data_IF_358875448124
#
_entry.id   IF_358875448124
#
_cell.length_a   1.000
_cell.length_b   1.000
_cell.length_c   1.000
_cell.angle_alpha   90.00
_cell.angle_beta   90.00
_cell.angle_gamma   90.00
#
_symmetry.space_group_name_H-M   'P 1'
#
loop_
_entity.id
_entity.type
_entity.pdbx_description
1 polymer ?
#
# COMPACT_ATOMS: atom_id res chain seq x y z
N UNK A 1 -66.16 -9.75 14.14
CA UNK A 1 -64.91 -10.20 13.78
C UNK A 1 -63.68 -9.15 12.69
N UNK A 2 -63.86 -7.88 13.13
CA UNK A 2 -63.34 -6.66 12.03
C UNK A 2 -62.32 -5.37 12.79
N UNK A 3 -62.61 -5.72 14.01
CA UNK A 3 -61.76 -4.86 14.83
C UNK A 3 -59.83 -5.12 14.76
N UNK A 4 -59.72 -6.44 14.96
CA UNK A 4 -58.52 -6.86 14.64
C UNK A 4 -57.49 -6.64 13.59
N UNK A 5 -58.20 -6.58 12.52
CA UNK A 5 -57.18 -6.82 11.55
C UNK A 5 -56.24 -5.15 11.33
N UNK A 6 -57.23 -4.12 11.74
CA UNK A 6 -56.67 -2.91 11.14
C UNK A 6 -55.15 -2.59 12.58
N UNK A 7 -55.50 -3.30 13.92
CA UNK A 7 -54.01 -3.07 14.59
C UNK A 7 -52.87 -3.55 14.03
N UNK A 8 -52.97 -4.53 13.74
CA UNK A 8 -52.06 -5.03 12.94
C UNK A 8 -51.54 -4.47 11.63
N UNK A 9 -51.91 -3.72 10.98
CA UNK A 9 -51.52 -3.14 10.06
C UNK A 9 -51.08 -2.08 10.81
N UNK A 10 -51.48 -1.21 12.12
CA UNK A 10 -51.10 -0.08 11.97
C UNK A 10 -49.48 -0.87 13.04
N UNK A 11 -49.82 -1.56 13.51
CA UNK A 11 -48.28 -2.18 14.33
C UNK A 11 -46.97 -2.35 12.80
N UNK A 12 -47.57 -3.22 11.95
CA UNK A 12 -46.80 -3.09 11.21
C UNK A 12 -46.04 -1.51 10.58
N UNK A 13 -47.11 -0.69 10.42
CA UNK A 13 -46.82 0.60 9.48
C UNK A 13 -45.68 1.08 10.12
N UNK A 14 -46.18 0.81 12.51
CA UNK A 14 -44.84 1.54 13.16
C UNK A 14 -43.86 1.05 13.40
N UNK A 15 -43.79 -0.21 12.78
CA UNK A 15 -42.07 -1.38 12.52
C UNK A 15 -41.56 -0.49 11.56
N UNK A 16 -42.11 -0.55 10.28
CA UNK A 16 -41.78 0.18 9.04
C UNK A 16 -40.79 1.72 9.22
N UNK A 17 -41.28 2.48 10.46
CA UNK A 17 -41.26 3.89 10.38
C UNK A 17 -40.10 3.87 11.43
N UNK A 18 -39.72 2.58 12.49
CA UNK A 18 -38.40 2.84 13.08
C UNK A 18 -37.50 2.41 12.34
N UNK A 19 -37.17 1.75 11.68
CA UNK A 19 -35.51 1.41 10.80
C UNK A 19 -35.03 2.54 9.86
N UNK A 20 -35.71 3.85 10.19
CA UNK A 20 -34.76 4.83 9.21
C UNK A 20 -33.78 5.20 10.38
N UNK A 21 -33.82 4.48 11.02
CA UNK A 21 -32.35 5.01 11.75
C UNK A 21 -30.68 5.22 11.36
N UNK A 22 -30.78 6.28 10.12
CA UNK A 22 -29.36 6.53 10.04
C UNK A 22 -28.78 6.93 11.33
N UNK A 23 -27.53 5.71 11.32
CA UNK A 23 -26.45 6.07 12.52
C UNK A 23 -25.59 7.38 11.50
N UNK A 24 -26.08 8.16 11.71
CA UNK A 24 -25.01 9.67 11.69
C UNK A 24 -23.90 9.46 12.18
N UNK A 25 -22.54 9.57 11.59
CA UNK A 25 -21.55 9.36 11.66
C UNK A 25 -20.75 10.58 12.94
N UNK A 26 -21.07 10.31 14.21
CA UNK A 26 -21.13 11.43 14.96
C UNK A 26 -19.21 12.11 14.57
N UNK A 27 -19.32 12.97 13.87
CA UNK A 27 -18.41 14.67 13.43
C UNK A 27 -17.88 15.15 14.81
N UNK A 28 -17.05 14.44 15.64
CA UNK A 28 -16.69 15.51 16.46
C UNK A 28 -16.49 16.83 16.02
N UNK A 29 -16.58 17.75 16.47
CA UNK A 29 -16.47 19.20 16.16
C UNK A 29 -15.18 19.14 15.42
N UNK A 30 -14.85 19.48 14.17
CA UNK A 30 -13.56 20.05 13.81
C UNK A 30 -12.36 20.48 14.59
N UNK A 31 -11.25 20.11 15.72
CA UNK A 31 -10.44 20.44 16.44
C UNK A 31 -9.90 21.35 15.51
N UNK A 32 -10.02 23.00 15.17
CA UNK A 32 -9.07 23.71 14.17
C UNK A 32 -7.94 24.08 15.24
N UNK A 33 -7.14 23.49 15.39
CA UNK A 33 -6.09 24.02 15.83
C UNK A 33 -5.29 24.95 14.81
N UNK A 34 -4.82 26.45 15.05
CA UNK A 34 -4.53 27.02 14.38
C UNK A 34 -2.86 27.02 14.09
N UNK A 35 -2.25 25.73 14.61
CA UNK A 35 -0.65 24.91 14.56
C UNK A 35 -0.82 24.04 13.96
N UNK A 36 -0.13 24.37 13.05
CA UNK A 36 0.79 22.93 12.50
C UNK A 36 2.07 22.69 12.83
N UNK A 37 1.80 21.01 12.77
CA UNK A 37 3.21 20.96 14.36
C UNK A 37 3.91 19.81 13.11
N UNK A 38 5.15 19.73 13.30
CA UNK A 38 6.32 19.25 12.72
C UNK A 38 6.18 17.86 12.50
N UNK A 39 6.41 17.26 11.30
CA UNK A 39 6.54 15.39 11.32
C UNK A 39 7.20 15.33 10.43
N UNK A 40 7.64 14.32 11.33
CA UNK A 40 9.29 13.38 10.78
C UNK A 40 8.77 12.05 10.57
N UNK A 41 9.18 11.74 9.43
CA UNK A 41 9.12 10.03 8.94
C UNK A 41 10.26 9.50 8.77
N UNK A 42 11.36 8.97 9.50
CA UNK A 42 12.72 8.84 9.05
C UNK A 42 13.23 7.39 9.68
N UNK A 43 14.37 6.86 9.40
CA UNK A 43 15.28 5.90 9.85
C UNK A 43 16.70 6.22 9.40
N UNK A 44 17.62 5.33 10.11
CA UNK A 44 19.14 5.28 9.94
C UNK A 44 19.15 4.18 9.50
N UNK A 45 20.66 4.00 8.46
CA UNK A 45 20.84 2.93 7.60
C UNK A 45 22.21 2.89 7.67
N UNK A 46 22.95 1.98 8.69
CA UNK A 46 23.94 1.32 8.58
C UNK A 46 24.39 0.98 7.45
N UNK A 47 23.81 0.10 6.51
CA UNK A 47 24.19 -0.50 5.64
C UNK A 47 23.94 -0.57 4.09
N UNK A 48 23.09 0.65 4.07
CA UNK A 48 22.36 1.60 3.07
C UNK A 48 22.07 3.10 3.33
N UNK A 49 21.46 3.70 2.48
CA UNK A 49 20.84 4.76 2.36
C UNK A 49 19.86 5.27 3.13
N UNK A 50 20.00 6.20 4.64
CA UNK A 50 19.09 6.82 5.12
C UNK A 50 18.19 7.57 5.01
N UNK A 51 17.01 7.82 5.11
CA UNK A 51 16.19 9.00 4.30
C UNK A 51 15.01 9.53 5.13
N UNK A 52 15.10 10.57 6.02
CA UNK A 52 14.14 11.45 6.75
C UNK A 52 12.84 11.91 5.49
N UNK A 53 12.05 12.06 5.83
CA UNK A 53 10.88 13.07 5.25
C UNK A 53 10.43 14.29 6.09
N UNK A 54 10.16 15.39 6.00
CA UNK A 54 9.92 16.20 6.50
C UNK A 54 8.43 17.03 6.50
N UNK A 55 7.05 17.05 6.82
CA UNK A 55 5.98 17.27 6.80
C UNK A 55 5.55 18.57 7.54
N UNK A 56 4.10 18.50 7.80
CA UNK A 56 3.46 19.55 8.53
C UNK A 56 2.10 19.02 8.73
N UNK A 57 1.36 18.48 9.74
CA UNK A 57 0.23 18.16 10.22
C UNK A 57 -0.89 19.27 9.51
N UNK A 58 -2.26 19.07 8.97
CA UNK A 58 -2.93 19.21 8.83
C UNK A 58 -4.27 19.21 9.45
N UNK A 59 -4.97 19.87 8.87
CA UNK A 59 -6.76 20.00 9.68
C UNK A 59 -7.36 18.55 8.71
N UNK A 60 -7.97 17.46 9.05
CA UNK A 60 -8.31 16.47 8.57
C UNK A 60 -9.22 16.60 7.44
N UNK A 61 -10.28 17.75 7.68
CA UNK A 61 -10.93 19.13 7.07
C UNK A 61 -10.57 19.48 5.66
N UNK A 62 -8.71 19.82 5.56
CA UNK A 62 -8.45 20.31 4.40
C UNK A 62 -8.09 19.51 3.34
N UNK A 63 -8.55 19.36 2.27
CA UNK A 63 -8.74 18.72 0.96
C UNK A 63 -7.48 19.52 0.05
N UNK A 64 -6.48 19.74 0.45
CA UNK A 64 -5.37 20.52 0.46
C UNK A 64 -4.19 19.39 0.13
N UNK A 65 -3.44 19.02 -0.36
CA UNK A 65 -1.57 18.15 -0.55
C UNK A 65 -1.58 18.91 0.86
N UNK A 66 -0.23 17.72 1.41
CA UNK A 66 0.35 17.95 2.87
C UNK A 66 1.04 18.61 2.69
N UNK A 67 1.31 19.65 3.56
CA UNK A 67 2.25 20.92 3.24
C UNK A 67 3.97 19.91 3.66
N UNK A 68 4.85 20.41 2.86
CA UNK A 68 5.61 19.90 3.12
C UNK A 68 7.16 21.00 3.61
N UNK A 69 7.84 20.34 4.55
CA UNK A 69 9.28 21.14 5.44
C UNK A 69 10.29 21.07 4.64
N UNK A 70 10.68 22.07 3.33
CA UNK A 70 11.59 22.23 2.62
C UNK A 70 12.76 22.99 2.80
N UNK A 71 13.95 22.47 2.42
CA UNK A 71 15.56 23.65 2.90
C UNK A 71 15.27 23.41 4.27
N UNK A 72 15.41 22.78 4.91
CA UNK A 72 15.83 22.61 6.74
C UNK A 72 16.96 22.16 6.37
N UNK A 73 17.99 22.74 7.21
CA UNK A 73 19.26 21.49 7.50
C UNK A 73 19.43 20.67 8.37
N UNK A 74 19.29 19.06 8.01
CA UNK A 74 18.96 17.59 8.56
C UNK A 74 20.42 17.63 9.03
N UNK A 75 20.77 16.97 10.15
CA UNK A 75 22.18 16.44 10.28
C UNK A 75 21.82 14.75 11.31
N UNK A 76 22.67 13.93 11.18
CA UNK A 76 22.69 13.02 11.79
C UNK A 76 24.50 13.24 13.21
N UNK A 77 23.81 13.26 14.32
CA UNK A 77 24.76 13.54 15.46
C UNK A 77 25.07 12.15 16.12
N UNK A 78 26.87 11.95 15.87
CA UNK A 78 27.10 10.62 16.80
C UNK A 78 26.81 11.09 18.37
N UNK A 79 26.79 9.79 19.83
CA UNK A 79 26.69 9.86 20.83
C UNK A 79 28.07 10.58 21.31
N UNK A 80 29.51 9.59 20.63
CA UNK A 80 30.91 9.70 20.34
C UNK A 80 30.72 11.23 19.54
N UNK A 81 30.42 11.95 19.40
CA UNK A 81 30.78 13.22 18.10
C UNK A 81 30.77 12.45 16.53
N UNK A 82 31.28 13.62 15.96
CA UNK A 82 30.89 13.45 14.50
C UNK A 82 29.61 14.08 14.34
N UNK A 83 29.06 14.42 13.04
CA UNK A 83 28.22 14.74 12.45
C UNK A 83 27.99 14.45 11.07
N UNK A 84 26.78 13.81 10.18
CA UNK A 84 26.96 13.99 8.99
C UNK A 84 26.05 14.73 8.66
N UNK A 85 25.71 15.57 7.30
CA UNK A 85 24.54 16.16 6.99
C UNK A 85 23.71 15.52 5.71
N UNK A 86 22.44 15.46 5.81
CA UNK A 86 21.69 14.81 4.65
C UNK A 86 21.56 16.13 3.67
N UNK A 87 21.22 15.36 2.39
CA UNK A 87 21.10 15.90 1.31
C UNK A 87 19.64 16.32 0.87
N UNK A 88 19.15 17.09 0.40
CA UNK A 88 17.65 17.40 0.13
C UNK A 88 17.64 17.38 -0.95
N UNK A 89 17.13 16.05 -1.17
CA UNK A 89 16.58 16.15 -2.53
C UNK A 89 14.89 16.54 -3.14
N UNK A 90 14.55 17.42 -2.60
CA UNK A 90 13.19 17.91 -2.60
C UNK A 90 12.13 17.43 -2.51
N UNK A 91 10.69 17.93 -2.32
CA UNK A 91 9.09 17.44 -1.35
C UNK A 91 9.56 16.96 -0.27
N UNK A 92 10.48 17.59 0.65
CA UNK A 92 10.57 17.78 1.80
C UNK A 92 11.47 15.85 2.30
N UNK A 93 12.25 15.53 1.30
CA UNK A 93 12.93 14.41 1.59
C UNK A 93 14.93 14.54 1.66
N UNK A 94 14.81 14.37 2.46
CA UNK A 94 16.64 14.33 2.92
C UNK A 94 16.86 13.32 3.37
N UNK A 95 18.20 12.73 2.58
CA UNK A 95 19.20 11.68 2.31
C UNK A 95 20.50 11.48 3.17
N UNK A 96 21.01 10.51 3.21
CA UNK A 96 21.85 10.33 3.55
C UNK A 96 23.15 9.11 3.10
N UNK A 97 23.74 9.08 2.47
CA UNK A 97 24.62 7.97 1.49
C UNK A 97 25.35 6.95 3.09
N UNK A 98 25.10 5.86 1.85
CA UNK A 98 25.63 4.63 2.97
C UNK A 98 26.86 5.36 3.14
N UNK A 99 27.14 4.77 4.44
CA UNK A 99 28.57 5.01 5.30
C UNK A 99 28.90 6.07 6.36
N UNK A 100 29.75 5.11 7.50
CA UNK A 100 29.60 6.46 8.59
C UNK A 100 29.19 6.40 10.07
N UNK A 101 27.97 5.65 9.50
CA UNK A 101 26.85 4.65 10.64
C UNK A 101 27.39 3.51 11.19
N UNK A 102 27.64 3.00 12.34
CA UNK A 102 27.60 1.82 13.09
C UNK A 102 26.94 1.27 13.61
N UNK A 103 27.25 0.43 13.42
CA UNK A 103 26.17 -0.70 14.12
C UNK A 103 26.63 -0.35 15.96
N UNK A 104 25.49 -0.64 16.87
CA UNK A 104 25.94 -0.79 18.16
C UNK A 104 26.01 0.39 18.70
N UNK A 105 26.24 1.17 17.81
CA UNK A 105 26.59 3.23 18.44
C UNK A 105 25.58 3.81 18.12
N UNK A 106 25.07 4.88 19.03
CA UNK A 106 23.50 5.69 19.34
C UNK A 106 23.91 7.05 18.48
N UNK A 107 22.87 7.38 17.81
CA UNK A 107 22.84 8.18 17.20
C UNK A 107 21.65 9.23 17.48
N UNK A 108 21.62 10.20 16.92
CA UNK A 108 20.44 11.53 16.77
C UNK A 108 19.96 12.24 15.82
N UNK A 109 18.64 12.58 15.16
CA UNK A 109 18.45 13.94 14.37
C UNK A 109 18.52 14.68 14.90
N UNK A 110 19.16 16.05 14.01
CA UNK A 110 18.98 17.25 14.60
C UNK A 110 18.41 18.13 13.21
N UNK A 111 17.52 18.40 13.53
CA UNK A 111 16.33 19.37 12.63
C UNK A 111 16.85 21.06 12.42
N UNK A 112 17.20 22.06 11.64
CA UNK A 112 16.84 23.10 11.78
C UNK A 112 15.97 23.44 10.35
N UNK A 113 14.75 24.14 10.80
CA UNK A 113 13.72 23.98 9.38
C UNK A 113 14.39 25.65 9.18
N UNK A 114 13.28 25.62 7.64
CA UNK A 114 13.99 27.10 6.91
C UNK A 114 13.29 28.44 8.16
N UNK A 115 12.17 28.18 8.44
CA UNK A 115 11.39 29.19 9.83
C UNK A 115 12.62 29.28 10.86
N UNK A 116 13.44 28.88 11.03
CA UNK A 116 14.58 28.58 12.31
C UNK A 116 14.51 28.30 13.44
N UNK A 117 13.08 27.01 13.29
CA UNK A 117 12.91 26.42 14.48
C UNK A 117 13.87 25.30 14.79
N UNK A 118 14.30 24.81 15.96
CA UNK A 118 15.05 23.50 15.96
C UNK A 118 14.63 22.31 17.11
N UNK A 119 14.88 21.77 16.49
CA UNK A 119 14.44 19.63 16.80
C UNK A 119 15.26 19.15 17.17
N UNK A 120 15.46 17.63 17.58
CA UNK A 120 16.59 16.72 18.04
C UNK A 120 15.38 15.45 18.10
N UNK A 121 16.23 14.41 18.07
CA UNK A 121 15.73 12.72 18.44
C UNK A 121 16.48 12.87 19.80
N UNK A 122 15.88 11.64 20.09
CA UNK A 122 16.66 11.18 21.29
C UNK A 122 17.71 10.23 20.76
N UNK A 123 18.68 9.92 21.17
CA UNK A 123 19.39 9.00 20.66
C UNK A 123 19.19 7.52 20.62
N UNK A 124 19.43 7.35 19.30
CA UNK A 124 18.85 5.78 19.08
C UNK A 124 20.20 4.68 18.67
N UNK A 125 19.86 3.62 18.84
CA UNK A 125 21.49 2.50 18.78
C UNK A 125 20.56 1.91 17.53
N UNK A 126 21.79 1.83 16.58
CA UNK A 126 22.05 1.45 15.29
C UNK A 126 22.12 -0.10 15.32
N UNK A 127 20.91 -1.23 15.20
CA UNK A 127 20.64 -2.38 15.17
C UNK A 127 21.15 -2.94 13.94
N UNK A 128 21.66 -3.93 13.99
CA UNK A 128 22.23 -4.86 12.59
C UNK A 128 20.75 -6.20 12.41
N UNK A 129 20.08 -5.46 11.55
CA UNK A 129 18.99 -6.79 11.10
C UNK A 129 19.15 -7.40 10.61
N UNK A 130 19.20 -9.06 11.35
CA UNK A 130 19.31 -10.42 11.19
C UNK A 130 19.15 -10.77 9.82
N UNK A 131 19.72 -12.29 8.90
CA UNK A 131 18.97 -12.48 7.70
C UNK A 131 17.70 -12.88 7.87
N UNK A 132 16.14 -13.00 6.70
CA UNK A 132 15.06 -14.04 6.60
C UNK A 132 15.49 -15.46 6.22
N UNK A 133 15.52 -15.93 7.57
CA UNK A 133 15.63 -17.42 7.10
C UNK A 133 14.56 -17.88 6.29
N UNK A 134 13.49 -18.11 6.15
CA UNK A 134 12.46 -18.45 5.41
C UNK A 134 11.30 -17.07 5.17
N UNK A 135 11.02 -17.35 3.75
CA UNK A 135 9.53 -16.91 3.51
C UNK A 135 9.06 -18.11 2.83
N UNK A 136 7.90 -18.32 3.29
CA UNK A 136 6.58 -19.50 3.12
C UNK A 136 5.10 -19.10 3.06
N UNK A 137 4.26 -19.99 2.56
CA UNK A 137 3.35 -20.15 2.10
C UNK A 137 2.45 -21.43 2.25
N UNK A 138 1.30 -20.91 2.68
CA UNK A 138 0.35 -22.48 2.81
C UNK A 138 -0.70 -21.52 2.09
N UNK A 139 -1.21 -22.82 1.33
CA UNK A 139 -2.54 -22.47 1.21
C UNK A 139 -3.65 -23.20 2.07
N UNK A 140 -4.73 -22.18 2.19
CA UNK A 140 -5.94 -22.45 2.95
C UNK A 140 -7.12 -22.12 2.32
N UNK A 141 -8.47 -22.72 2.69
CA UNK A 141 -9.93 -22.89 2.25
C UNK A 141 -10.11 -21.18 1.14
N UNK A 142 -9.84 -20.20 1.62
CA UNK A 142 -9.90 -18.86 0.95
C UNK A 142 -9.06 -18.59 0.30
N UNK A 143 -7.51 -18.87 0.00
CA UNK A 143 -6.52 -18.42 0.22
C UNK A 143 -5.25 -18.48 0.23
N UNK A 144 -3.96 -18.13 -0.07
CA UNK A 144 -2.53 -18.32 0.68
C UNK A 144 -2.18 -17.39 1.40
N UNK A 145 -1.46 -17.88 2.74
CA UNK A 145 -0.81 -17.07 3.76
C UNK A 145 0.38 -17.32 3.77
N UNK A 146 1.05 -16.25 3.48
CA UNK A 146 2.66 -15.78 4.17
C UNK A 146 2.73 -15.91 4.95
N UNK A 147 4.12 -16.77 5.53
CA UNK A 147 5.07 -16.31 6.78
C UNK A 147 6.54 -16.26 6.42
N UNK A 148 6.68 -15.61 7.38
CA UNK A 148 7.71 -15.71 7.75
C UNK A 148 8.82 -16.10 8.85
N UNK A 149 9.95 -16.41 8.98
CA UNK A 149 10.93 -17.44 9.82
C UNK A 149 12.14 -16.03 9.75
N UNK A 150 12.31 -16.39 11.13
CA UNK A 150 14.14 -15.07 11.07
C UNK A 150 14.31 -15.57 12.40
N UNK A 151 15.76 -15.56 12.81
CA UNK A 151 16.30 -15.89 13.95
C UNK A 151 17.99 -14.92 14.37
N UNK A 152 17.72 -14.73 15.20
CA UNK A 152 19.20 -14.20 15.47
C UNK A 152 20.35 -14.55 16.54
N UNK A 153 21.01 -15.71 16.01
CA UNK A 153 22.03 -16.08 16.37
C UNK A 153 22.27 -15.73 17.66
N UNK A 154 22.76 -14.51 17.72
CA UNK A 154 23.03 -13.77 18.92
C UNK A 154 22.31 -12.97 20.38
N UNK A 155 21.34 -13.07 19.74
CA UNK A 155 20.18 -13.47 20.54
C UNK A 155 19.75 -11.83 20.94
N UNK A 156 20.02 -10.85 20.12
CA UNK A 156 20.32 -9.42 20.60
C UNK A 156 19.19 -8.91 19.91
N UNK A 157 18.34 -9.11 19.20
CA UNK A 157 17.44 -7.99 17.72
C UNK A 157 16.28 -8.13 19.07
N UNK A 158 15.43 -9.20 19.14
CA UNK A 158 14.50 -9.62 20.20
C UNK A 158 12.87 -8.93 19.58
N UNK A 159 13.07 -8.03 19.02
CA UNK A 159 12.29 -6.97 18.33
C UNK A 159 11.95 -6.82 16.34
N UNK A 160 11.39 -7.11 16.25
CA UNK A 160 11.21 -7.46 14.10
C UNK A 160 10.16 -6.37 13.96
N UNK A 161 10.90 -5.87 12.56
CA UNK A 161 9.48 -5.03 12.10
C UNK A 161 9.70 -5.84 10.37
N UNK A 162 8.43 -5.61 9.87
CA UNK A 162 8.29 -6.23 8.23
C UNK A 162 7.32 -5.23 7.70
N UNK A 163 8.04 -5.70 6.29
CA UNK A 163 7.20 -4.61 5.46
C UNK A 163 6.97 -5.17 4.39
N UNK A 164 6.64 -5.18 3.30
CA UNK A 164 6.38 -5.79 1.74
C UNK A 164 6.53 -4.97 1.00
N UNK A 165 6.69 -5.32 -0.26
CA UNK A 165 6.19 -5.11 -1.55
C UNK A 165 6.13 -6.46 -2.62
N UNK A 166 4.70 -6.01 -3.28
CA UNK A 166 4.06 -7.19 -3.68
C UNK A 166 3.76 -6.87 -5.26
N UNK A 167 3.90 -7.95 -6.15
CA UNK A 167 3.57 -7.50 -7.42
C UNK A 167 3.40 -8.67 -8.56
N UNK A 168 2.13 -8.71 -9.17
CA UNK A 168 1.67 -9.57 -9.47
C UNK A 168 1.17 -9.49 -11.24
N UNK A 169 1.40 -10.92 -11.98
CA UNK A 169 1.30 -10.48 -13.65
C UNK A 169 -0.46 -10.89 -13.48
N UNK A 170 -0.92 -10.16 -14.83
CA UNK A 170 -2.45 -10.42 -15.33
C UNK A 170 -2.19 -10.40 -16.47
N UNK A 171 -3.62 -10.77 -17.02
CA UNK A 171 -4.19 -9.90 -18.48
C UNK A 171 -5.20 -9.77 -18.91
N UNK A 172 -5.26 -8.72 -19.56
CA UNK A 172 -6.54 -7.86 -20.10
C UNK A 172 -7.79 -8.98 -20.04
N UNK A 173 -8.90 -8.32 -20.08
CA UNK A 173 -10.38 -8.77 -20.47
C UNK A 173 -10.22 -9.72 -21.61
N UNK A 174 -10.02 -9.01 -22.64
CA UNK A 174 -9.43 -9.26 -23.82
C UNK A 174 -8.57 -9.05 -25.18
N UNK A 175 -8.45 -9.81 -24.93
CA UNK A 175 -7.57 -10.04 -26.03
C UNK A 175 -7.31 -9.46 -27.53
N UNK A 176 -6.78 -7.86 -27.50
CA UNK A 176 -6.60 -7.01 -28.72
C UNK A 176 -5.55 -6.92 -29.91
N UNK A 177 -5.71 -8.02 -31.00
CA UNK A 177 -4.97 -7.45 -32.33
C UNK A 177 -5.10 -6.19 -33.03
N UNK A 178 -6.27 -5.63 -32.54
CA UNK A 178 -6.47 -4.63 -33.80
C UNK A 178 -6.87 -2.60 -32.67
N UNK A 179 -5.77 -2.23 -33.26
CA UNK A 179 -6.44 -0.53 -32.69
C UNK A 179 -6.29 0.39 -33.81
N UNK A 180 -7.32 1.28 -33.62
CA UNK A 180 -7.92 2.88 -34.13
C UNK A 180 -7.17 3.56 -33.87
N UNK A 181 -6.13 4.13 -35.54
CA UNK A 181 -4.95 5.05 -35.35
C UNK A 181 -5.25 5.59 -36.81
N UNK A 182 -5.50 7.24 -36.42
CA UNK A 182 -5.03 8.16 -37.74
C UNK A 182 -6.53 7.96 -38.54
N UNK A 183 -7.69 7.57 -37.87
CA UNK A 183 -9.06 7.33 -38.64
C UNK A 183 -8.72 5.92 -39.32
N UNK A 184 -8.23 5.11 -39.38
CA UNK A 184 -8.04 3.53 -39.67
C UNK A 184 -7.87 2.56 -38.58
N UNK A 185 -8.74 1.37 -39.14
CA UNK A 185 -7.76 0.05 -38.08
C UNK A 185 -6.91 -0.67 -38.70
N UNK A 186 -6.28 -0.85 -37.95
CA UNK A 186 -4.77 -1.35 -37.97
C UNK A 186 -4.53 -2.23 -37.27
N UNK A 187 -3.39 -3.04 -37.36
CA UNK A 187 -2.93 -3.97 -36.38
C UNK A 187 -1.90 -3.79 -35.49
N UNK A 188 -2.40 -3.80 -34.56
CA UNK A 188 -1.60 -3.87 -32.99
C UNK A 188 -0.41 -4.27 -32.92
N UNK A 189 0.44 -3.41 -32.45
CA UNK A 189 2.01 -3.88 -32.01
C UNK A 189 1.98 -3.98 -30.65
N UNK A 190 1.58 -3.02 -30.35
CA UNK A 190 1.85 -2.82 -28.50
C UNK A 190 1.32 -3.66 -28.16
N UNK A 191 1.75 -4.68 -26.61
CA UNK A 191 1.05 -5.53 -25.94
C UNK A 191 0.76 -4.50 -24.97
N UNK A 192 -0.59 -4.43 -25.46
CA UNK A 192 -1.75 -3.78 -24.11
C UNK A 192 -2.08 -4.81 -23.25
N UNK A 193 -2.12 -5.88 -23.83
CA UNK A 193 -2.79 -7.32 -23.06
C UNK A 193 -1.99 -8.26 -21.67
N UNK A 194 -0.79 -8.02 -21.56
CA UNK A 194 -0.04 -8.41 -20.68
C UNK A 194 0.44 -7.15 -19.86
N UNK A 195 0.38 -7.42 -18.30
CA UNK A 195 0.33 -6.45 -17.73
C UNK A 195 1.40 -6.94 -16.23
N UNK A 196 2.10 -6.17 -15.25
CA UNK A 196 2.04 -6.25 -14.21
C UNK A 196 1.51 -5.16 -13.32
N UNK A 197 1.14 -5.49 -12.03
CA UNK A 197 0.43 -4.33 -10.87
C UNK A 197 1.24 -4.90 -9.77
N UNK A 198 1.60 -3.63 -9.11
CA UNK A 198 2.39 -3.58 -7.92
C UNK A 198 1.75 -2.76 -6.34
N UNK A 199 2.23 -3.68 -5.41
CA UNK A 199 1.42 -2.80 -3.97
C UNK A 199 2.68 -3.01 -2.85
N UNK A 200 2.29 -2.10 -2.34
CA UNK A 200 3.39 -2.07 -0.95
C UNK A 200 2.39 -2.17 0.54
N UNK A 201 2.96 -3.05 1.31
CA UNK A 201 2.18 -3.61 3.03
C UNK A 201 1.87 -2.14 3.97
N UNK A 202 0.15 -2.49 3.79
CA UNK A 202 -0.30 -1.15 4.33
C UNK A 202 -0.53 -0.95 5.78
N UNK A 203 -0.41 -2.36 6.34
CA UNK A 203 -0.03 -2.33 7.38
C UNK A 203 1.21 -2.30 8.31
N UNK A 204 0.69 -2.61 9.70
CA UNK A 204 2.09 -2.50 10.46
C UNK A 204 2.29 -3.75 11.30
N UNK A 205 3.31 -4.64 10.91
CA UNK A 205 3.58 -5.99 11.49
C UNK A 205 4.84 -6.01 12.28
N UNK A 206 4.48 -6.46 13.60
CA UNK A 206 5.55 -6.13 14.70
C UNK A 206 6.03 -7.57 15.34
N UNK A 207 6.84 -8.00 15.57
CA UNK A 207 6.83 -9.74 16.42
C UNK A 207 8.18 -9.16 17.24
N UNK A 208 7.64 -10.05 18.08
CA UNK A 208 9.03 -10.23 19.35
C UNK A 208 8.96 -11.73 19.80
N UNK A 209 10.56 -12.18 20.18
CA UNK A 209 10.94 -12.95 20.71
C UNK A 209 11.57 -13.02 22.36
N UNK A 210 10.98 -12.16 22.81
CA UNK A 210 11.23 -11.85 24.58
C UNK A 210 10.63 -12.58 25.70
N UNK A 211 9.56 -13.29 24.97
CA UNK A 211 8.83 -14.38 25.54
C UNK A 211 9.45 -15.82 25.21
N UNK A 212 10.76 -15.66 24.45
CA UNK A 212 11.39 -17.28 24.37
C UNK A 212 12.64 -16.88 24.69
N UNK A 213 13.27 -18.51 24.86
CA UNK A 213 15.01 -18.38 25.31
C UNK A 213 15.40 -18.22 24.19
N UNK A 214 14.91 -18.53 23.13
CA UNK A 214 15.66 -18.50 21.63
C UNK A 214 15.47 -17.29 20.92
N UNK A 215 16.15 -16.07 20.57
CA UNK A 215 15.97 -14.96 19.64
C UNK A 215 15.16 -15.94 17.80
N UNK A 216 14.06 -16.45 18.13
CA UNK A 216 13.42 -16.82 17.31
C UNK A 216 12.22 -16.45 16.73
N UNK A 217 11.39 -16.58 15.56
CA UNK A 217 10.37 -15.82 15.19
C UNK A 217 10.17 -16.89 14.26
N UNK A 218 9.27 -17.75 14.27
CA UNK A 218 9.13 -19.11 13.67
C UNK A 218 7.56 -18.32 13.00
N UNK A 219 7.50 -18.77 11.24
CA UNK A 219 5.78 -18.48 10.57
C UNK A 219 4.66 -17.25 11.33
N UNK A 220 5.73 -16.38 11.48
CA UNK A 220 4.80 -15.11 11.72
C UNK A 220 4.03 -14.19 10.16
N UNK A 221 2.42 -14.44 10.35
CA UNK A 221 1.63 -14.48 9.11
C UNK A 221 1.69 -13.07 9.45
N UNK A 222 2.11 -12.68 7.90
CA UNK A 222 2.24 -11.84 7.61
C UNK A 222 1.45 -10.94 6.19
N UNK A 223 1.04 -11.72 5.33
CA UNK A 223 0.23 -11.39 4.59
C UNK A 223 -0.82 -12.73 4.33
N UNK A 224 -1.97 -12.39 3.42
CA UNK A 224 -3.27 -12.93 3.07
C UNK A 224 -4.00 -11.81 1.92
N UNK A 225 -4.13 -12.57 0.87
CA UNK A 225 -3.73 -13.66 0.05
C UNK A 225 -5.19 -14.16 -0.98
N UNK A 226 -6.59 -13.37 -0.72
CA UNK A 226 -7.78 -14.05 -0.99
C UNK A 226 -7.63 -14.79 -2.78
N UNK A 227 -8.68 -16.07 -2.68
CA UNK A 227 -8.26 -16.68 -4.02
C UNK A 227 -9.70 -16.71 -4.67
N UNK A 228 -10.81 -15.38 -4.28
CA UNK A 228 -12.13 -15.19 -4.71
C UNK A 228 -12.19 -13.91 -4.91
N UNK A 229 -11.50 -12.96 -4.28
CA UNK A 229 -11.51 -11.22 -4.11
C UNK A 229 -10.09 -10.75 -4.86
N UNK A 230 -9.82 -11.33 -5.66
CA UNK A 230 -8.41 -10.76 -6.23
C UNK A 230 -7.89 -11.48 -7.68
N UNK A 231 -7.52 -10.56 -8.47
CA UNK A 231 -6.52 -11.57 -9.71
C UNK A 231 -5.18 -11.80 -9.22
N UNK A 232 -4.42 -11.64 -7.82
CA UNK A 232 -3.25 -11.34 -7.74
C UNK A 232 -2.75 -12.96 -7.99
N UNK A 233 -3.16 -13.84 -7.31
CA UNK A 233 -2.67 -15.01 -7.59
C UNK A 233 -3.12 -15.74 -9.11
N UNK A 234 -3.63 -15.00 -10.37
CA UNK A 234 -4.36 -15.75 -11.20
C UNK A 234 -3.20 -16.07 -12.07
N UNK A 235 -1.91 -15.69 -12.02
CA UNK A 235 -1.13 -15.85 -13.56
C UNK A 235 0.95 -16.49 -12.67
N UNK A 236 1.04 -15.62 -12.07
CA UNK A 236 2.20 -15.39 -11.10
C UNK A 236 2.65 -14.41 -10.33
N UNK A 237 2.64 -14.15 -9.10
CA UNK A 237 2.70 -13.30 -8.01
C UNK A 237 4.66 -13.54 -7.15
N UNK A 238 4.54 -12.22 -6.88
CA UNK A 238 6.04 -12.10 -6.20
C UNK A 238 5.60 -11.16 -5.01
N UNK A 239 6.68 -11.68 -4.23
CA UNK A 239 6.74 -11.13 -2.70
C UNK A 239 7.98 -10.84 -1.96
N UNK A 240 8.37 -9.64 -2.07
CA UNK A 240 9.43 -9.12 -1.60
C UNK A 240 9.35 -8.93 -0.27
N UNK A 241 10.08 -9.08 1.10
CA UNK A 241 9.68 -8.90 2.36
C UNK A 241 11.08 -8.10 2.66
N UNK A 242 11.01 -7.49 3.09
CA UNK A 242 11.79 -6.22 4.05
C UNK A 242 11.79 -6.50 5.53
N UNK A 243 13.13 -6.85 6.20
CA UNK A 243 12.88 -6.97 7.68
C UNK A 243 13.90 -6.26 8.31
N UNK A 244 13.29 -5.60 9.62
CA UNK A 244 14.27 -4.71 9.75
C UNK A 244 14.25 -4.82 11.96
N UNK A 245 15.74 -5.20 12.43
CA UNK A 245 15.86 -5.10 13.43
C UNK A 245 14.98 -3.79 14.63
N UNK A 246 14.88 -4.41 15.60
CA UNK A 246 14.03 -3.02 16.31
C UNK A 246 14.74 -2.83 17.55
N UNK A 247 14.60 -1.52 18.21
CA UNK A 247 15.07 -1.36 19.90
C UNK A 247 13.56 -1.57 20.52
N UNK A 248 13.39 -1.74 21.92
CA UNK A 248 12.25 -2.19 22.45
C UNK A 248 11.43 -0.93 22.12
N UNK A 249 11.92 0.27 22.54
CA UNK A 249 11.12 1.70 22.25
C UNK A 249 10.48 2.00 20.88
N UNK A 250 11.07 1.57 20.04
CA UNK A 250 11.02 1.22 18.63
C UNK A 250 9.47 0.52 18.42
N UNK A 251 9.94 -0.62 18.72
CA UNK A 251 8.85 -2.02 18.51
C UNK A 251 7.45 -1.37 19.64
N UNK A 252 7.81 -0.30 20.95
CA UNK A 252 6.22 -0.06 21.69
C UNK A 252 5.83 0.96 20.95
N UNK A 253 6.71 1.98 19.90
CA UNK A 253 6.13 3.36 19.16
C UNK A 253 4.85 2.33 18.02
N UNK A 254 5.30 1.71 17.74
CA UNK A 254 4.61 0.77 16.41
C UNK A 254 3.63 -0.11 16.46
N UNK A 255 3.99 -0.59 17.74
CA UNK A 255 2.56 -1.54 18.73
C UNK A 255 1.84 -0.32 18.75
N UNK A 256 1.90 0.63 19.42
CA UNK A 256 0.72 1.89 19.89
C UNK A 256 0.40 2.56 18.98
N UNK A 257 1.17 2.77 17.76
CA UNK A 257 0.92 3.55 16.23
C UNK A 257 -0.33 2.09 15.77
N UNK A 258 0.08 0.86 15.68
CA UNK A 258 -1.16 -0.27 15.13
C UNK A 258 -2.18 -0.42 15.84
N UNK A 259 -2.21 0.05 17.27
CA UNK A 259 -3.44 -0.21 17.62
C UNK A 259 -4.37 0.72 17.37
N UNK A 260 -3.85 2.43 17.12
CA UNK A 260 -4.68 3.52 17.06
C UNK A 260 -4.88 3.82 15.40
N UNK A 261 -4.44 3.12 14.54
CA UNK A 261 -4.69 3.14 13.09
C UNK A 261 -5.47 1.59 12.93
N UNK A 262 -5.01 0.30 13.19
CA UNK A 262 -5.79 -0.81 12.65
C UNK A 262 -6.95 -1.15 13.52
N UNK A 263 -7.35 -0.58 14.40
CA UNK A 263 -8.09 -0.68 15.28
C UNK A 263 -9.40 -0.25 14.17
N UNK A 264 -10.37 -1.82 14.05
CA UNK A 264 -11.28 -1.47 13.43
C UNK A 264 -13.00 -0.61 13.33
N UNK A 265 -12.72 0.09 14.35
CA UNK A 265 -13.71 0.84 15.06
C UNK A 265 -14.99 -0.29 15.63
N UNK A 266 -15.06 -0.55 16.50
CA UNK A 266 -15.84 -1.30 17.63
C UNK A 266 -16.70 0.08 18.72
N UNK A 267 -17.96 -0.13 19.24
CA UNK A 267 -18.16 1.29 20.30
C UNK A 267 -17.41 0.70 21.51
N UNK A 268 -16.78 -0.51 21.78
CA UNK A 268 -15.89 -0.78 22.80
C UNK A 268 -14.84 -0.32 22.34
N UNK A 269 -13.99 0.29 21.48
CA UNK A 269 -12.73 0.52 20.85
C UNK A 269 -12.02 1.25 21.90
N UNK A 270 -10.88 1.08 22.36
CA UNK A 270 -10.37 2.64 22.86
C UNK A 270 -10.03 3.80 21.95
N UNK A 271 -10.61 4.73 22.71
CA UNK A 271 -10.59 6.35 21.70
C UNK A 271 -9.03 6.22 21.08
N UNK A 272 -8.86 6.77 20.06
CA UNK A 272 -7.73 6.94 19.78
C UNK A 272 -6.65 7.72 20.71
N UNK A 273 -5.84 7.23 21.24
CA UNK A 273 -4.67 8.69 21.67
C UNK A 273 -3.64 8.84 21.06
N UNK A 274 -2.97 9.96 21.48
CA UNK A 274 -1.66 10.53 20.64
C UNK A 274 -0.63 9.48 21.41
N UNK A 275 0.37 9.04 19.85
CA UNK A 275 1.51 8.47 19.98
C UNK A 275 2.83 9.33 20.12
N UNK A 276 3.68 9.21 20.85
CA UNK A 276 4.63 9.68 21.41
C UNK A 276 5.76 9.51 20.57
N UNK A 277 6.43 10.20 20.04
CA UNK A 277 7.27 10.23 19.31
C UNK A 277 8.88 10.48 19.93
N UNK A 278 9.94 10.00 19.72
CA UNK A 278 11.14 10.50 19.94
C UNK A 278 12.20 11.84 19.46
N UNK A 279 11.09 12.46 18.99
CA UNK A 279 11.49 14.06 18.61
C UNK A 279 11.09 15.28 19.16
N UNK A 280 12.06 15.86 19.72
CA UNK A 280 11.72 17.06 20.39
C UNK A 280 11.87 18.11 20.15
N UNK A 281 11.19 19.50 20.35
CA UNK A 281 11.49 20.65 20.02
C UNK A 281 12.40 20.74 20.94
N UNK A 282 13.27 21.94 20.42
CA UNK A 282 14.56 22.25 20.93
C UNK A 282 14.40 23.99 21.39
N UNK A 283 13.74 24.36 20.11
CA UNK A 283 13.41 26.17 20.37
C UNK A 283 11.89 25.99 21.39
N UNK A 284 11.37 25.42 21.11
CA UNK A 284 10.05 25.22 22.41
C UNK A 284 9.92 23.91 22.32
N UNK A 285 10.07 23.47 23.83
CA UNK A 285 10.09 22.28 24.51
C UNK A 285 8.54 21.74 24.76
N UNK A 286 7.55 22.46 24.26
CA UNK A 286 6.45 22.72 24.43
C UNK A 286 5.72 22.42 23.42
N UNK A 287 6.50 22.55 22.23
CA UNK A 287 5.70 22.53 21.11
C UNK A 287 5.86 20.35 20.31
N UNK A 288 4.34 20.07 20.27
CA UNK A 288 4.14 18.85 19.91
C UNK A 288 5.36 18.45 18.98
N UNK A 289 5.64 17.08 18.25
CA UNK A 289 5.90 16.54 17.03
C UNK A 289 5.84 15.13 17.13
N UNK A 290 5.11 15.15 15.54
CA UNK A 290 4.92 13.63 14.98
C UNK A 290 6.13 13.03 14.84
N UNK A 291 6.20 11.81 14.87
CA UNK A 291 7.37 11.05 14.32
C UNK A 291 8.19 10.11 14.90
N UNK A 292 8.61 9.40 14.97
CA UNK A 292 9.86 8.09 15.31
C UNK A 292 11.36 7.80 14.54
N UNK A 293 12.53 8.14 14.81
CA UNK A 293 13.23 7.90 14.62
C UNK A 293 13.81 6.35 14.56
N UNK A 294 13.97 5.86 14.08
CA UNK A 294 14.57 4.12 14.07
C UNK A 294 15.80 3.98 13.70
N UNK A 295 16.73 3.46 14.04
CA UNK A 295 18.21 3.15 13.28
C UNK A 295 18.63 1.40 12.75
N UNK A 296 18.62 0.77 12.23
CA UNK A 296 18.53 -0.61 11.36
C UNK A 296 19.55 -0.81 10.07
N UNK A 297 20.12 -1.78 10.50
CA UNK A 297 20.33 -2.59 8.49
C UNK A 297 18.64 -3.11 7.85
N UNK A 298 19.17 -3.09 6.56
CA UNK A 298 17.64 -3.72 6.16
C UNK A 298 18.10 -5.42 5.39
N UNK A 299 17.25 -6.24 5.70
CA UNK A 299 17.34 -7.62 4.80
C UNK A 299 16.33 -7.73 4.31
N UNK A 300 16.79 -8.19 2.93
CA UNK A 300 15.19 -8.61 2.04
C UNK A 300 15.33 -10.17 1.64
N UNK A 301 14.22 -10.01 1.34
CA UNK A 301 13.79 -11.74 0.54
C UNK A 301 13.05 -11.51 -0.28
N UNK A 302 12.88 -12.55 -1.91
CA UNK A 302 11.96 -12.17 -2.53
C UNK A 302 11.45 -13.71 -2.93
N UNK A 303 10.30 -13.68 -2.90
CA UNK A 303 10.00 -15.50 -3.49
C UNK A 303 8.47 -15.23 -4.51
N UNK A 304 8.50 -15.96 -5.14
CA UNK A 304 7.92 -16.33 -6.66
C UNK A 304 6.10 -17.09 -5.66
N UNK A 305 5.08 -17.21 -6.56
CA UNK A 305 4.09 -18.01 -6.51
C UNK A 305 3.55 -18.39 -7.99
N UNK A 306 3.48 -19.46 -8.49
CA UNK A 306 2.98 -19.59 -9.25
C UNK A 306 1.74 -20.47 -9.70
N UNK A 307 0.46 -19.99 -10.59
CA UNK A 307 -0.59 -20.67 -10.24
C UNK A 307 -0.65 -21.87 -10.63
N UNK A 308 0.48 -22.65 -10.82
CA UNK A 308 0.60 -24.06 -10.98
C UNK A 308 0.69 -24.41 -9.43
N UNK A 309 1.16 -23.92 -8.83
CA UNK A 309 1.69 -24.27 -7.66
C UNK A 309 0.36 -24.52 -6.64
N UNK A 310 -0.83 -23.60 -7.17
CA UNK A 310 -2.02 -23.52 -6.26
C UNK A 310 -3.05 -24.39 -6.54
N UNK A 311 -3.66 -24.70 -5.31
CA UNK A 311 -4.88 -25.99 -5.37
C UNK A 311 -5.86 -25.49 -7.25
N UNK A 312 -5.76 -26.96 -8.34
CA UNK A 312 -6.36 -26.73 -9.44
C UNK A 312 -8.42 -26.71 -8.98
N UNK A 313 -8.24 -27.15 -8.12
CA UNK A 313 -9.72 -26.74 -7.90
C UNK A 313 -10.61 -24.97 -7.65
N UNK A 314 -8.87 -23.97 -7.32
CA UNK A 314 -10.01 -22.57 -6.93
C UNK A 314 -10.32 -21.94 -8.18
N UNK A 315 -11.27 -21.33 -8.08
CA UNK A 315 -11.35 -20.43 -9.66
C UNK A 315 -10.93 -18.94 -9.46
N UNK A 316 -9.77 -18.80 -9.11
CA UNK A 316 -8.98 -17.37 -9.07
C UNK A 316 -9.77 -16.76 -10.17
N UNK A 317 -10.33 -15.37 -9.93
CA UNK A 317 -11.06 -14.17 -11.12
C UNK A 317 -9.83 -13.74 -11.48
N UNK A 318 -10.10 -13.28 -13.07
CA UNK A 318 -9.70 -12.31 -13.69
C UNK A 318 -9.31 -11.21 -13.27
N UNK A 319 -10.52 -10.55 -12.43
CA UNK A 319 -10.69 -9.02 -12.13
C UNK A 319 -11.66 -8.24 -13.53
N UNK A 320 -12.10 -9.38 -14.55
CA UNK A 320 -13.04 -8.62 -15.76
C UNK A 320 -14.07 -9.42 -15.98
N UNK A 321 -14.64 -10.02 -15.06
CA UNK A 321 -15.30 -11.08 -14.94
C UNK A 321 -17.03 -9.97 -15.66
N UNK A 322 -17.09 -8.87 -15.70
CA UNK A 322 -17.76 -8.12 -16.14
C UNK A 322 -17.74 -7.29 -17.31
N UNK A 323 -16.89 -7.68 -18.13
CA UNK A 323 -16.49 -6.97 -19.09
C UNK A 323 -17.33 -8.12 -20.17
N UNK A 324 -18.26 -7.23 -21.19
CA UNK A 324 -18.61 -7.73 -21.91
C UNK A 324 -18.31 -7.11 -23.35
N UNK A 325 -17.89 -7.66 -24.45
CA UNK A 325 -17.63 -7.40 -25.94
C UNK A 325 -19.00 -7.05 -26.56
N UNK A 326 -18.56 -5.88 -27.18
CA UNK A 326 -20.17 -5.61 -28.20
C UNK A 326 -19.79 -5.60 -29.74
N UNK A 327 -20.31 -5.52 -30.57
CA UNK A 327 -19.77 -5.68 -31.43
C UNK A 327 -20.48 -4.61 -32.87
N UNK A 328 -19.51 -3.79 -33.26
CA UNK A 328 -19.17 -2.48 -33.60
C UNK A 328 -19.77 -2.62 -35.49
N UNK A 329 -20.66 -2.61 -36.09
CA UNK A 329 -20.29 -2.45 -37.43
C UNK A 329 -19.40 -1.50 -38.31
N UNK A 330 -18.94 -2.17 -39.52
CA UNK A 330 -17.95 -0.84 -40.58
C UNK A 330 -19.56 0.43 -40.46
N UNK A 331 -20.46 0.29 -40.62
CA UNK A 331 -21.24 1.36 -41.30
C UNK A 331 -22.49 1.51 -39.77
N UNK A 332 -22.21 2.84 -39.97
CA UNK A 332 -23.39 3.21 -38.97
C UNK A 332 -24.56 2.27 -39.90
N UNK A 333 -25.50 1.95 -38.19
CA UNK A 333 -27.30 1.43 -38.60
C UNK A 333 -27.72 2.18 -37.68
N UNK A 334 -29.52 2.23 -37.78
CA UNK A 334 -30.55 2.67 -37.27
C UNK A 334 -30.42 1.83 -35.85
N UNK A 335 -29.46 0.95 -35.36
CA UNK A 335 -29.49 0.31 -33.84
C UNK A 335 -28.14 0.59 -33.65
N UNK A 336 -27.18 0.93 -34.20
CA UNK A 336 -25.93 1.04 -33.58
C UNK A 336 -25.05 2.09 -34.61
N UNK A 337 -24.02 2.61 -33.59
CA UNK A 337 -22.93 3.15 -34.12
C UNK A 337 -21.96 2.62 -35.09
N UNK A 338 -21.41 3.29 -36.28
CA UNK A 338 -20.14 2.46 -36.76
C UNK A 338 -18.95 2.19 -35.47
N UNK A 339 -17.95 0.70 -36.08
CA UNK A 339 -16.93 0.94 -35.50
C UNK A 339 -15.74 2.24 -34.96
N UNK A 340 -15.79 2.81 -35.83
CA UNK A 340 -14.93 4.08 -35.84
C UNK A 340 -15.67 5.47 -35.40
N UNK A 341 -17.28 5.27 -34.88
CA UNK A 341 -17.85 5.87 -34.06
C UNK A 341 -17.15 5.72 -32.84
N UNK A 342 -17.75 4.61 -32.42
CA UNK A 342 -17.64 3.68 -31.65
C UNK A 342 -15.80 4.18 -30.91
N UNK A 343 -14.76 3.78 -31.89
CA UNK A 343 -13.34 4.29 -31.38
C UNK A 343 -13.40 5.93 -31.11
N UNK A 344 -14.14 6.62 -32.01
CA UNK A 344 -13.63 8.26 -31.86
C UNK A 344 -13.99 8.30 -30.04
N UNK A 345 -15.38 7.57 -29.92
CA UNK A 345 -16.08 7.85 -28.22
C UNK A 345 -15.30 7.12 -27.00
N UNK A 346 -14.18 6.15 -27.66
CA UNK A 346 -13.26 5.87 -26.38
C UNK A 346 -13.05 4.27 -26.34
N UNK A 347 -14.04 4.07 -27.05
CA UNK A 347 -14.16 2.21 -26.91
C UNK A 347 -12.81 1.62 -27.78
N UNK A 348 -12.11 0.50 -27.37
CA UNK A 348 -11.22 -0.35 -28.34
C UNK A 348 -11.89 -1.38 -28.82
N UNK A 349 -10.89 -1.51 -30.34
CA UNK A 349 -11.49 -2.40 -31.25
C UNK A 349 -10.57 -3.97 -30.05
N UNK A 350 -11.22 -5.34 -30.88
CA UNK A 350 -10.32 -6.10 -30.01
C UNK A 350 -9.84 -7.17 -31.26
N UNK A 351 -10.79 -7.22 -32.39
CA UNK A 351 -10.22 -8.30 -33.34
C UNK A 351 -11.37 -7.78 -34.44
N UNK A 352 -11.33 -8.21 -35.75
CA UNK A 352 -12.22 -8.15 -36.72
C UNK A 352 -13.19 -9.10 -36.93
N UNK A 353 -14.17 -8.88 -37.17
CA UNK A 353 -15.57 -10.46 -37.61
C UNK A 353 -15.82 -10.17 -38.91
N UNK A 354 -15.57 -11.23 -39.68
CA UNK A 354 -15.27 -11.48 -41.51
C UNK A 354 -16.65 -11.92 -41.85
N UNK A 355 -16.97 -11.91 -42.74
CA UNK A 355 -18.12 -12.43 -43.95
C UNK A 355 -17.89 -13.77 -44.03
N UNK A 356 -18.87 -14.74 -44.27
CA UNK A 356 -18.30 -15.94 -44.75
C UNK A 356 -17.39 -15.54 -46.05
N UNK A 357 -17.49 -14.64 -46.80
CA UNK A 357 -16.50 -14.29 -48.29
C UNK A 357 -14.95 -13.50 -47.63
N UNK A 358 -14.81 -13.64 -46.21
CA UNK A 358 -13.23 -13.12 -45.54
C UNK A 358 -13.61 -11.47 -45.83
N UNK A 359 -14.68 -10.75 -46.07
CA UNK A 359 -14.24 -9.21 -46.03
C UNK A 359 -14.51 -8.92 -44.58
N UNK A 360 -14.62 -7.99 -43.96
CA UNK A 360 -14.22 -7.36 -42.43
C UNK A 360 -16.31 -6.89 -43.02
N UNK A 361 -16.76 -7.24 -41.58
CA UNK A 361 -18.32 -6.72 -41.49
C UNK A 361 -18.15 -5.55 -40.19
N UNK A 362 -17.49 -6.39 -39.42
CA UNK A 362 -17.46 -5.20 -38.04
C UNK A 362 -16.65 -5.60 -37.05
N UNK A 363 -16.18 -5.07 -36.24
CA UNK A 363 -15.08 -5.15 -35.30
C UNK A 363 -15.91 -5.83 -34.03
N UNK A 364 -15.32 -6.58 -33.39
CA UNK A 364 -15.37 -6.46 -31.96
C UNK A 364 -14.83 -5.49 -30.55
N UNK A 365 -15.34 -4.41 -30.15
CA UNK A 365 -15.03 -3.83 -29.58
C UNK A 365 -15.45 -3.69 -27.68
N UNK A 366 -14.54 -3.12 -26.65
CA UNK A 366 -15.52 -3.15 -25.39
C UNK A 366 -14.44 -1.73 -24.58
N UNK A 367 -14.94 -1.18 -23.20
CA UNK A 367 -14.15 -0.93 -22.95
C UNK A 367 -12.99 -0.74 -22.48
N UNK A 368 -11.96 0.58 -22.48
CA UNK A 368 -10.95 0.69 -22.42
C UNK A 368 -10.24 -0.11 -21.17
N UNK A 369 -10.97 -0.45 -19.82
CA UNK A 369 -10.61 -1.58 -19.05
C UNK A 369 -10.53 -2.89 -19.15
N UNK A 370 -11.79 -3.41 -19.95
CA UNK A 370 -11.21 -4.62 -20.33
C UNK A 370 -10.13 -4.77 -21.37
N UNK A 371 -9.64 -4.10 -22.51
CA UNK A 371 -9.06 -4.69 -23.42
C UNK A 371 -7.29 -3.97 -23.27
N UNK A 372 -6.83 -2.99 -22.45
CA UNK A 372 -6.18 -2.67 -22.19
C UNK A 372 -5.49 -2.77 -20.51
N UNK A 373 -4.77 -3.38 -20.39
CA UNK A 373 -4.34 -3.75 -19.03
C UNK A 373 -3.42 -2.58 -17.90
N UNK A 374 -2.89 -1.66 -18.93
CA UNK A 374 -2.04 -0.63 -18.45
C UNK A 374 -3.41 0.35 -17.87
N UNK A 375 -4.33 0.17 -18.17
CA UNK A 375 -5.87 0.87 -17.22
C UNK A 375 -5.16 0.71 -15.67
N UNK A 376 -4.45 -0.47 -15.12
CA UNK A 376 -4.58 -0.98 -13.96
C UNK A 376 -3.34 -1.54 -13.47
N UNK A 377 -2.51 -1.34 -13.98
CA UNK A 377 -0.93 -1.71 -14.06
C UNK A 377 0.18 -0.93 -15.15
N UNK A 378 0.93 -2.35 -15.75
CA UNK A 378 2.13 -1.43 -16.64
C UNK A 378 2.31 -2.39 -16.89
N UNK A 379 2.80 -2.50 -19.12
CA UNK A 379 3.65 -2.93 -19.95
C UNK A 379 4.82 -3.72 -19.82
N UNK A 380 5.71 -3.28 -18.26
CA UNK A 380 6.57 -3.81 -18.98
C UNK A 380 7.22 -4.18 -17.66
N UNK A 381 7.62 -5.37 -17.99
CA UNK A 381 8.32 -6.47 -17.25
C UNK A 381 9.38 -5.89 -16.30
N UNK A 382 8.88 -5.98 -14.64
CA UNK A 382 9.97 -5.68 -13.48
C UNK A 382 11.36 -6.38 -13.49
N UNK A 383 12.46 -5.79 -13.42
CA UNK A 383 13.78 -6.39 -13.60
C UNK A 383 13.75 -7.72 -12.78
N UNK A 384 13.13 -7.83 -11.63
CA UNK A 384 13.38 -8.85 -10.97
C UNK A 384 12.19 -9.98 -11.29
N UNK A 385 11.59 -9.99 -12.15
CA UNK A 385 10.62 -11.02 -12.78
C UNK A 385 11.13 -12.45 -13.81
#
# INVERSE_FOLDING_TARGET
MTKIKYIGVRLLLVATVLVNSCVDPYRPPAVSAPNTYLVVDGFLNAGGTSSVRLSRTQNLTDGKKTTLETKATVKVEGEKGGSQTFVDKGDGTYTLAAGGLLFGQKYRLSIKTAAGRSYASDYVTIKETPKIDQISWKAQDQGIQFYVTTHDATNNTKYYRWEYEETWEFYSGFYSRVEYLNKKFVSRLDDVNHCWASGKSTGIFVGSSTQLTQDVINNFPLLFISNSSSNRLKVRYSLLVKQYAQTAESFEYWQNLKKNTESLGSIFDPQPFQVIGNIHGVTDPNEPVVGYLSGYSVEEKRIFVNSSELPTTWRIPTGYESCLPDTAPLFRTPMKPSAAEMAESGSIPIDEIFSPFGSIIAYRMSSPYCVDCRTSGINVKPSFW
#
